data_IF_226286074506
#
_entry.id   IF_226286074506
#
_cell.length_a   1.000
_cell.length_b   1.000
_cell.length_c   1.000
_cell.angle_alpha   90.00
_cell.angle_beta   90.00
_cell.angle_gamma   90.00
#
_symmetry.space_group_name_H-M   'P 1'
#
loop_
_entity.id
_entity.type
_entity.pdbx_description
1 polymer ?
#
# COMPACT_ATOMS: atom_id res chain seq x y z
N UNK A 1 11.19 64.88 -26.14
CA UNK A 1 11.32 64.07 -25.22
C UNK A 1 10.76 64.10 -23.84
N UNK A 2 10.07 65.37 -23.16
CA UNK A 2 9.24 65.01 -22.12
C UNK A 2 7.96 64.45 -22.06
N UNK A 3 7.19 64.36 -24.03
CA UNK A 3 6.27 63.74 -23.74
C UNK A 3 6.36 62.40 -23.79
N UNK A 4 7.30 62.16 -24.58
CA UNK A 4 7.83 60.35 -24.24
C UNK A 4 8.21 59.74 -22.76
N UNK A 5 9.06 60.60 -22.09
CA UNK A 5 9.36 60.22 -20.53
C UNK A 5 8.13 59.98 -19.71
N UNK A 6 6.94 61.18 -19.83
CA UNK A 6 5.53 60.88 -19.62
C UNK A 6 5.04 59.82 -20.35
N UNK A 7 5.00 59.23 -21.33
CA UNK A 7 3.98 58.23 -21.77
C UNK A 7 4.45 56.75 -20.97
N UNK A 8 6.11 57.20 -20.97
CA UNK A 8 6.82 55.87 -20.56
C UNK A 8 6.34 55.26 -18.79
N UNK A 9 6.58 57.15 -18.29
CA UNK A 9 6.20 56.76 -16.64
C UNK A 9 4.92 56.50 -16.64
N UNK A 10 3.87 57.10 -17.22
CA UNK A 10 2.81 56.41 -17.51
C UNK A 10 2.40 54.60 -17.75
N UNK A 11 2.69 54.60 -18.50
CA UNK A 11 2.66 52.96 -18.77
C UNK A 11 2.99 52.28 -17.74
N UNK A 12 4.39 52.58 -17.42
CA UNK A 12 4.76 51.57 -15.77
C UNK A 12 4.11 51.93 -14.89
N UNK A 13 3.44 52.79 -14.45
CA UNK A 13 2.47 53.32 -13.39
C UNK A 13 1.39 51.86 -13.53
N UNK A 14 0.50 52.15 -15.24
CA UNK A 14 -0.40 51.32 -15.58
C UNK A 14 -0.14 49.82 -15.11
N UNK A 15 1.21 49.27 -15.53
CA UNK A 15 1.87 47.81 -15.15
C UNK A 15 1.52 47.88 -13.33
N UNK A 16 2.21 48.14 -13.02
CA UNK A 16 2.07 48.23 -11.31
C UNK A 16 0.59 48.20 -10.66
N UNK A 17 -0.10 49.00 -11.62
CA UNK A 17 -1.71 49.07 -11.09
C UNK A 17 -2.30 48.08 -11.11
N UNK A 18 -2.01 47.40 -12.65
CA UNK A 18 -3.12 46.29 -13.41
C UNK A 18 -2.25 44.67 -12.81
N UNK A 19 -1.30 44.94 -12.94
CA UNK A 19 -0.21 43.60 -12.24
C UNK A 19 0.08 43.52 -10.31
N UNK A 20 0.17 44.52 -9.89
CA UNK A 20 0.23 44.35 -8.93
C UNK A 20 -0.84 44.81 -8.23
N UNK A 21 -1.27 46.10 -7.42
CA UNK A 21 -2.05 46.49 -7.13
C UNK A 21 -3.60 45.98 -6.83
N UNK A 22 -4.16 45.99 -8.16
CA UNK A 22 -5.46 45.25 -8.66
C UNK A 22 -5.62 43.79 -7.91
N UNK A 23 -5.19 42.76 -8.41
CA UNK A 23 -4.90 41.45 -7.79
C UNK A 23 -4.74 41.38 -6.34
N UNK A 24 -3.67 42.29 -5.95
CA UNK A 24 -3.92 42.48 -4.48
C UNK A 24 -5.10 42.41 -3.66
N UNK A 25 -5.53 43.89 -4.70
CA UNK A 25 -6.76 44.27 -3.72
C UNK A 25 -7.63 43.08 -4.22
N UNK A 26 -8.05 42.65 -5.27
CA UNK A 26 -8.94 41.78 -5.30
C UNK A 26 -9.33 39.65 -4.42
N UNK A 27 -7.54 40.12 -4.46
CA UNK A 27 -7.19 39.13 -3.56
C UNK A 27 -7.73 38.75 -1.76
N UNK A 28 -6.82 40.21 -1.99
CA UNK A 28 -7.22 40.97 0.20
C UNK A 28 -8.81 40.55 0.53
N UNK A 29 -9.72 41.23 -0.63
CA UNK A 29 -11.26 42.19 -0.12
C UNK A 29 -12.11 41.42 -0.51
N UNK A 30 -11.79 40.70 -1.49
CA UNK A 30 -12.89 39.65 -2.92
C UNK A 30 -12.85 38.54 -2.49
N UNK A 31 -11.57 37.68 -2.37
CA UNK A 31 -11.13 36.28 -2.74
C UNK A 31 -10.84 35.56 -1.26
N UNK A 32 -9.89 36.64 -0.43
CA UNK A 32 -10.03 35.67 0.78
C UNK A 32 -11.14 35.94 1.96
N UNK A 33 -11.94 36.61 2.34
CA UNK A 33 -13.29 36.81 2.60
C UNK A 33 -14.61 35.63 2.28
N UNK A 34 -13.94 35.13 0.85
CA UNK A 34 -15.03 34.17 0.79
C UNK A 34 -14.54 33.07 -0.15
N UNK A 35 -13.31 32.75 0.37
CA UNK A 35 -12.35 31.86 -0.40
C UNK A 35 -13.00 30.31 -1.16
N UNK A 36 -13.44 29.61 -0.30
CA UNK A 36 -14.10 28.63 -0.39
C UNK A 36 -14.95 28.73 -1.43
N UNK A 37 -16.29 29.95 -1.92
CA UNK A 37 -17.01 29.96 -2.78
C UNK A 37 -16.54 30.47 -4.02
N UNK A 38 -15.42 31.22 -4.15
CA UNK A 38 -14.86 31.69 -5.33
C UNK A 38 -13.64 30.68 -5.75
N UNK A 39 -13.23 30.03 -5.13
CA UNK A 39 -12.84 28.84 -5.23
C UNK A 39 -12.64 27.50 -5.86
N UNK A 40 -14.12 27.53 -5.39
CA UNK A 40 -15.16 25.83 -5.70
C UNK A 40 -15.18 25.70 -6.78
N UNK A 41 -14.96 26.46 -7.98
CA UNK A 41 -15.41 25.92 -9.40
C UNK A 41 -13.42 25.28 -9.69
N UNK A 42 -12.46 25.84 -9.34
CA UNK A 42 -11.01 25.72 -9.57
C UNK A 42 -11.50 24.42 -8.68
N UNK A 43 -11.40 24.35 -7.42
CA UNK A 43 -11.12 22.91 -6.90
C UNK A 43 -11.82 22.15 -7.32
N UNK A 44 -13.46 22.21 -7.99
CA UNK A 44 -14.04 20.78 -8.31
C UNK A 44 -13.30 20.43 -9.41
N UNK A 45 -12.56 21.41 -10.85
CA UNK A 45 -11.97 21.02 -12.05
C UNK A 45 -10.76 20.32 -11.16
N UNK A 46 -10.06 20.66 -10.31
CA UNK A 46 -8.55 20.08 -9.98
C UNK A 46 -8.80 18.53 -9.15
N UNK A 47 -10.08 18.27 -8.28
CA UNK A 47 -10.75 17.03 -7.99
C UNK A 47 -11.05 16.48 -8.87
N UNK A 48 -11.89 16.41 -10.03
CA UNK A 48 -12.26 15.67 -11.58
C UNK A 48 -11.08 15.30 -12.20
N UNK A 49 -10.12 16.58 -12.42
CA UNK A 49 -8.69 15.84 -13.45
C UNK A 49 -8.04 15.05 -12.92
N UNK A 50 -7.68 15.18 -11.15
CA UNK A 50 -6.59 14.37 -10.33
C UNK A 50 -7.66 12.64 -10.43
N UNK A 51 -8.35 12.82 -10.19
CA UNK A 51 -9.52 11.60 -10.43
C UNK A 51 -9.34 10.53 -11.55
N UNK A 52 -9.55 11.26 -12.70
CA UNK A 52 -9.42 10.94 -14.33
C UNK A 52 -7.36 10.42 -14.27
N UNK A 53 -7.01 11.23 -14.00
CA UNK A 53 -5.52 11.16 -13.71
C UNK A 53 -4.64 9.76 -13.13
N UNK A 54 -5.81 9.32 -11.97
CA UNK A 54 -5.07 8.32 -11.21
C UNK A 54 -6.59 7.25 -10.91
N UNK A 55 -7.03 7.42 -12.31
CA UNK A 55 -8.25 6.10 -12.45
C UNK A 55 -9.06 5.66 -11.05
N UNK A 56 -9.55 6.87 -10.52
CA UNK A 56 -10.48 6.95 -9.74
C UNK A 56 -11.65 7.39 -10.00
N UNK A 57 -12.02 7.97 -11.00
CA UNK A 57 -13.30 7.97 -11.82
C UNK A 57 -14.42 6.70 -11.87
N UNK A 58 -13.40 5.38 -12.02
CA UNK A 58 -13.51 4.24 -12.27
C UNK A 58 -14.34 3.42 -10.81
N UNK A 59 -13.38 4.17 -9.77
CA UNK A 59 -13.87 3.34 -9.03
C UNK A 59 -15.57 3.76 -8.21
N UNK A 60 -16.16 2.56 -8.26
CA UNK A 60 -17.75 2.52 -7.78
C UNK A 60 -17.83 2.94 -6.33
N UNK A 61 -18.87 3.62 -5.78
CA UNK A 61 -18.63 4.19 -4.75
C UNK A 61 -20.10 3.29 -4.02
N UNK A 62 -20.15 3.01 -2.89
CA UNK A 62 -21.11 1.92 -2.02
C UNK A 62 -21.41 2.64 -1.18
N UNK A 63 -22.31 3.07 -0.79
CA UNK A 63 -22.40 3.81 0.73
C UNK A 63 -22.87 2.08 1.51
N UNK A 64 -22.05 2.58 2.92
CA UNK A 64 -21.96 0.87 3.99
C UNK A 64 -22.74 1.44 4.89
N UNK A 65 -23.52 1.01 5.57
CA UNK A 65 -24.26 1.52 6.67
C UNK A 65 -23.55 0.56 7.96
N UNK A 66 -22.82 1.74 8.16
CA UNK A 66 -21.74 1.05 9.78
C UNK A 66 -22.50 1.09 11.23
N UNK A 67 -24.12 1.38 10.71
CA UNK A 67 -25.05 1.54 12.27
C UNK A 67 -25.96 0.41 12.78
N UNK A 68 -25.57 -0.45 11.88
CA UNK A 68 -26.84 -2.17 12.34
C UNK A 68 -26.08 -2.76 13.27
N UNK A 69 -26.86 -2.96 13.93
CA UNK A 69 -26.22 -4.22 15.13
C UNK A 69 -25.95 -5.47 14.52
N UNK A 70 -24.84 -6.49 14.96
CA UNK A 70 -24.31 -7.16 14.74
C UNK A 70 -24.94 -8.66 15.09
N UNK A 71 -26.05 -8.55 13.99
CA UNK A 71 -26.86 -9.69 14.06
C UNK A 71 -26.51 -11.05 13.52
N UNK A 72 -27.02 -12.25 14.00
CA UNK A 72 -26.97 -13.82 13.18
C UNK A 72 -27.09 -13.58 11.47
N UNK A 73 -27.72 -13.11 11.22
CA UNK A 73 -27.91 -12.94 9.91
C UNK A 73 -27.10 -12.02 8.97
N UNK A 74 -26.46 -10.79 9.54
CA UNK A 74 -25.34 -9.82 9.04
C UNK A 74 -24.29 -10.96 9.02
N UNK A 75 -24.25 -11.86 9.68
CA UNK A 75 -22.96 -12.60 10.21
C UNK A 75 -22.84 -13.60 9.15
N UNK A 76 -23.99 -14.21 8.78
CA UNK A 76 -24.37 -15.42 7.64
C UNK A 76 -24.14 -14.75 6.47
N UNK A 77 -24.31 -13.65 5.71
CA UNK A 77 -24.40 -12.59 4.64
C UNK A 77 -23.07 -12.09 4.46
N UNK A 78 -22.35 -12.20 5.40
CA UNK A 78 -21.40 -11.67 5.55
C UNK A 78 -19.42 -12.71 5.54
N UNK A 79 -20.05 -13.78 5.56
CA UNK A 79 -19.02 -14.90 5.34
C UNK A 79 -17.74 -14.60 4.93
N UNK A 80 -17.74 -14.38 3.56
CA UNK A 80 -16.25 -14.01 3.38
C UNK A 80 -15.30 -13.09 4.14
N UNK A 81 -16.50 -12.05 4.51
CA UNK A 81 -15.34 -11.10 5.55
C UNK A 81 -14.89 -11.80 7.00
N UNK A 82 -16.25 -12.63 7.67
CA UNK A 82 -16.05 -13.56 8.79
C UNK A 82 -14.98 -14.46 8.75
N UNK A 83 -14.88 -14.88 7.42
CA UNK A 83 -13.64 -16.44 7.30
C UNK A 83 -12.43 -15.76 7.41
N UNK A 84 -11.91 -14.71 6.83
CA UNK A 84 -10.76 -13.64 6.54
C UNK A 84 -10.40 -12.86 7.87
N UNK A 85 -11.27 -12.80 8.95
CA UNK A 85 -10.61 -12.50 9.95
C UNK A 85 -9.23 -12.21 10.68
N UNK A 86 -8.64 -11.83 10.56
CA UNK A 86 -7.18 -12.09 11.07
C UNK A 86 -7.00 -12.39 12.33
N UNK A 87 -6.50 -13.41 12.88
CA UNK A 87 -5.91 -13.35 13.73
C UNK A 87 -4.74 -13.76 14.37
N UNK A 88 -3.66 -13.85 13.65
CA UNK A 88 -1.85 -13.50 13.32
C UNK A 88 -1.72 -11.95 13.05
N UNK A 89 -0.93 -11.72 14.18
CA UNK A 89 -0.04 -10.38 13.72
C UNK A 89 1.11 -10.95 13.08
N UNK A 90 2.06 -9.91 11.98
CA UNK A 90 3.23 -9.84 11.20
C UNK A 90 4.17 -10.61 11.72
N UNK A 91 4.36 -9.76 12.34
CA UNK A 91 5.71 -9.76 13.89
C UNK A 91 5.89 -10.86 14.23
N UNK A 92 5.20 -11.23 14.93
CA UNK A 92 5.27 -12.77 15.93
C UNK A 92 5.17 -13.92 15.15
N UNK A 93 4.49 -13.66 14.11
CA UNK A 93 4.17 -14.90 12.84
C UNK A 93 5.66 -15.31 11.98
N UNK A 94 6.25 -13.67 11.59
CA UNK A 94 7.74 -13.56 10.95
C UNK A 94 8.66 -14.20 11.97
N UNK A 95 8.51 -14.39 13.35
CA UNK A 95 9.59 -14.73 14.52
C UNK A 95 9.25 -16.17 14.12
N UNK A 96 7.93 -16.92 14.19
CA UNK A 96 7.49 -18.14 14.28
C UNK A 96 8.25 -18.83 13.25
N UNK A 97 7.80 -18.08 11.68
CA UNK A 97 8.39 -18.67 10.20
C UNK A 97 9.81 -18.75 10.49
N UNK A 98 10.48 -17.89 11.16
CA UNK A 98 12.16 -18.00 11.16
C UNK A 98 12.63 -18.91 11.67
N UNK A 99 11.62 -19.49 13.19
CA UNK A 99 12.11 -20.76 13.83
C UNK A 99 11.71 -22.19 13.34
N UNK A 100 10.75 -22.52 12.33
CA UNK A 100 10.15 -23.43 12.15
C UNK A 100 10.42 -23.74 10.70
N UNK A 101 10.77 -22.47 9.50
CA UNK A 101 10.80 -22.55 8.29
C UNK A 101 12.16 -21.93 7.75
N UNK A 102 12.95 -21.67 8.52
CA UNK A 102 14.49 -21.32 8.02
C UNK A 102 15.17 -21.75 7.29
N UNK A 103 14.78 -23.64 7.88
CA UNK A 103 15.60 -24.46 7.77
C UNK A 103 17.34 -24.38 7.37
N UNK A 104 17.25 -23.57 6.50
CA UNK A 104 19.04 -23.30 6.61
C UNK A 104 19.25 -21.98 6.52
N UNK A 105 20.64 -21.94 7.38
CA UNK A 105 21.47 -20.57 8.03
C UNK A 105 21.33 -19.61 7.15
N UNK A 106 21.60 -19.78 5.92
CA UNK A 106 21.73 -18.72 4.47
C UNK A 106 20.24 -18.52 3.76
N UNK A 107 18.75 -19.05 4.33
CA UNK A 107 17.69 -18.50 4.40
C UNK A 107 17.19 -17.33 5.18
N UNK A 108 16.91 -16.77 5.19
CA UNK A 108 15.57 -16.05 6.03
C UNK A 108 14.77 -15.10 5.39
N UNK A 109 13.86 -15.23 6.21
CA UNK A 109 11.92 -14.73 6.29
C UNK A 109 12.66 -12.66 6.61
N UNK A 110 12.47 -11.87 5.34
CA UNK A 110 12.46 -10.72 5.73
C UNK A 110 11.16 -9.67 6.53
N UNK A 111 10.11 -10.46 5.49
CA UNK A 111 9.21 -10.04 6.11
C UNK A 111 7.86 -10.75 5.95
N UNK A 112 6.83 -10.28 6.48
CA UNK A 112 5.39 -11.50 6.27
C UNK A 112 4.17 -10.44 5.18
N UNK A 113 4.15 -10.60 4.85
CA UNK A 113 3.00 -10.23 3.43
C UNK A 113 2.03 -10.70 3.90
N UNK A 114 0.62 -9.81 3.44
CA UNK A 114 -0.45 -10.04 3.61
C UNK A 114 -1.25 -10.48 2.19
N UNK A 115 -1.85 -11.26 1.68
CA UNK A 115 -1.99 -11.75 0.51
C UNK A 115 -3.89 -12.17 0.68
N UNK A 116 -3.72 -12.67 -1.23
CA UNK A 116 -5.47 -13.08 -1.11
C UNK A 116 -5.40 -14.19 -2.35
N UNK A 117 -5.68 -15.26 -1.95
CA UNK A 117 -5.68 -16.13 -3.34
C UNK A 117 -7.23 -17.20 -3.09
N UNK A 118 -7.89 -17.71 -4.19
CA UNK A 118 -9.02 -18.86 -3.93
C UNK A 118 -7.85 -19.95 -4.09
N UNK A 119 -8.30 -20.62 -2.96
CA UNK A 119 -7.60 -22.20 -2.72
C UNK A 119 -8.59 -22.80 -2.25
N UNK A 120 -9.05 -24.34 -2.81
CA UNK A 120 -10.09 -24.94 -2.86
C UNK A 120 -11.15 -24.46 -2.86
N UNK A 121 -11.43 -23.22 -4.32
CA UNK A 121 -12.92 -23.06 -4.33
C UNK A 121 -12.99 -21.57 -3.37
N UNK A 122 -12.31 -21.44 -2.32
CA UNK A 122 -12.67 -20.80 -1.32
C UNK A 122 -11.78 -19.11 -1.66
N UNK A 123 -12.30 -18.16 -1.32
CA UNK A 123 -11.74 -16.98 -1.39
C UNK A 123 -10.93 -16.59 0.03
N UNK A 124 -9.54 -16.63 0.37
CA UNK A 124 -8.82 -16.93 1.56
C UNK A 124 -7.88 -15.58 1.61
N UNK A 125 -7.86 -14.99 2.89
CA UNK A 125 -6.39 -14.19 2.89
C UNK A 125 -5.69 -14.93 3.55
N UNK A 126 -4.21 -14.78 3.15
CA UNK A 126 -2.87 -15.51 3.57
C UNK A 126 -2.03 -14.77 4.32
N UNK A 127 -1.01 -15.24 4.92
CA UNK A 127 0.50 -14.50 5.30
C UNK A 127 1.16 -15.15 4.86
N UNK A 128 1.88 -14.97 3.64
CA UNK A 128 3.46 -15.63 3.14
C UNK A 128 4.51 -14.80 3.11
N UNK A 129 5.44 -15.17 3.16
CA UNK A 129 6.77 -14.83 3.12
C UNK A 129 7.92 -15.76 2.61
N UNK A 130 8.34 -14.81 1.22
CA UNK A 130 9.70 -15.99 0.86
C UNK A 130 10.61 -15.57 1.62
N UNK A 131 11.28 -17.57 1.13
CA UNK A 131 13.00 -17.35 1.54
C UNK A 131 13.46 -16.52 0.78
N UNK A 132 14.45 -15.45 1.18
CA UNK A 132 15.61 -14.87 0.48
C UNK A 132 17.19 -15.04 1.63
N UNK A 133 17.86 -14.89 0.13
CA UNK A 133 19.15 -16.00 0.39
C UNK A 133 19.84 -14.69 1.13
N UNK A 134 20.54 -14.91 2.02
CA UNK A 134 21.17 -14.36 2.78
C UNK A 134 23.07 -15.12 2.62
N UNK A 135 23.56 -14.17 1.82
CA UNK A 135 24.85 -14.75 1.43
C UNK A 135 25.68 -14.98 2.54
N UNK A 136 25.51 -13.69 3.37
CA UNK A 136 26.61 -13.19 4.53
C UNK A 136 26.54 -14.64 5.58
N UNK A 137 25.77 -15.29 5.78
CA UNK A 137 25.00 -16.06 6.78
C UNK A 137 25.62 -17.99 5.47
N UNK A 138 26.40 -17.75 4.27
CA UNK A 138 26.68 -18.88 4.12
C UNK A 138 28.31 -19.34 4.46
N UNK A 139 28.38 -20.70 5.20
CA UNK A 139 29.62 -20.68 5.95
C UNK A 139 30.80 -20.27 5.25
N UNK A 140 31.79 -19.97 5.93
CA UNK A 140 33.08 -19.39 5.00
C UNK A 140 33.47 -20.01 4.42
N UNK A 141 33.78 -21.25 4.83
CA UNK A 141 34.70 -22.17 3.75
C UNK A 141 33.66 -22.63 2.41
N UNK A 142 32.36 -22.24 2.40
CA UNK A 142 31.49 -21.96 1.08
C UNK A 142 31.55 -20.78 0.35
N UNK A 143 32.29 -19.68 1.33
CA UNK A 143 31.72 -18.39 0.16
C UNK A 143 33.15 -18.47 -0.90
N UNK A 144 32.63 -18.89 -1.89
CA UNK A 144 33.96 -19.18 -2.83
C UNK A 144 32.98 -18.25 -4.06
N UNK A 145 33.77 -17.97 -5.40
CA UNK A 145 33.69 -16.94 -6.10
C UNK A 145 32.58 -17.94 -7.27
N UNK A 146 32.83 -19.00 -7.26
CA UNK A 146 32.13 -19.89 -8.18
C UNK A 146 30.26 -20.20 -7.14
N UNK A 147 30.60 -20.53 -5.75
CA UNK A 147 29.34 -20.52 -4.90
C UNK A 147 28.75 -19.22 -5.04
N UNK A 148 29.39 -18.22 -4.78
CA UNK A 148 28.51 -16.80 -5.25
C UNK A 148 27.56 -16.64 -6.36
N UNK A 149 28.33 -17.06 -7.46
CA UNK A 149 28.05 -16.96 -8.56
C UNK A 149 26.90 -17.61 -9.60
N UNK A 150 27.00 -19.11 -9.29
CA UNK A 150 26.25 -20.55 -9.69
C UNK A 150 25.54 -21.13 -8.61
N UNK A 151 25.65 -20.82 -7.57
CA UNK A 151 24.81 -21.88 -6.09
C UNK A 151 24.53 -21.13 -5.59
N UNK A 152 25.07 -20.46 -4.43
CA UNK A 152 23.84 -19.13 -3.60
C UNK A 152 23.72 -17.90 -4.91
N UNK A 153 22.75 -18.10 -5.89
CA UNK A 153 22.17 -16.86 -6.34
C UNK A 153 20.57 -16.22 -5.38
N UNK A 154 19.77 -16.75 -5.22
CA UNK A 154 18.12 -16.57 -5.12
C UNK A 154 17.86 -17.72 -4.28
N UNK A 155 16.84 -17.02 -3.68
CA UNK A 155 16.43 -17.30 -1.94
C UNK A 155 15.45 -18.99 -3.48
N UNK A 156 14.84 -19.88 -2.18
CA UNK A 156 14.28 -20.84 -2.55
C UNK A 156 13.04 -20.89 -1.94
N UNK A 157 11.23 -21.24 -2.66
CA UNK A 157 10.54 -20.95 -2.04
C UNK A 157 9.75 -19.86 -1.25
N UNK A 158 8.58 -20.52 -0.94
CA UNK A 158 7.56 -19.41 0.47
C UNK A 158 7.04 -20.42 1.62
N UNK A 159 6.64 -19.54 2.49
CA UNK A 159 6.08 -20.06 3.49
C UNK A 159 4.41 -19.12 3.39
N UNK A 160 3.74 -20.08 3.30
CA UNK A 160 2.59 -19.61 3.61
C UNK A 160 1.50 -20.01 4.74
N UNK A 161 0.38 -19.28 5.21
CA UNK A 161 -0.01 -19.67 5.69
C UNK A 161 -1.82 -19.05 5.56
N UNK A 162 -3.02 -19.58 6.24
CA UNK A 162 -4.26 -18.29 6.43
C UNK A 162 -4.23 -17.87 7.92
N UNK A 163 -4.68 -16.71 7.07
CA UNK A 163 -4.50 -15.40 8.58
C UNK A 163 -5.14 -16.40 9.89
N UNK A 164 -6.17 -16.75 10.41
CA UNK A 164 -6.86 -17.23 11.13
C UNK A 164 -7.13 -19.02 11.83
N UNK A 165 -6.20 -19.25 11.17
CA UNK A 165 -6.67 -20.88 11.57
C UNK A 165 -4.79 -21.05 12.38
N UNK A 166 -4.95 -21.96 13.31
CA UNK A 166 -4.06 -22.14 14.43
C UNK A 166 -3.91 -23.65 14.71
N UNK A 167 -3.18 -24.63 14.53
CA UNK A 167 -3.17 -26.37 15.22
C UNK A 167 -3.68 -25.91 16.64
N UNK A 168 -3.73 -27.07 16.67
CA UNK A 168 -3.90 -27.55 18.16
C UNK A 168 -2.75 -27.32 19.49
N UNK A 169 -1.26 -27.09 18.94
CA UNK A 169 -0.73 -26.83 19.41
C UNK A 169 -0.18 -25.11 19.53
N UNK A 170 -1.28 -24.61 18.47
CA UNK A 170 -1.20 -22.98 19.01
C UNK A 170 0.20 -22.23 17.95
N UNK A 171 0.72 -22.97 16.83
CA UNK A 171 1.20 -23.02 15.58
C UNK A 171 0.36 -22.56 14.00
N UNK A 172 0.85 -21.73 13.28
CA UNK A 172 0.01 -21.41 12.31
C UNK A 172 0.10 -22.88 11.47
N UNK A 173 -0.67 -22.94 11.08
CA UNK A 173 -1.45 -24.14 9.88
C UNK A 173 -0.87 -23.62 8.42
N UNK A 174 -0.12 -24.66 8.22
CA UNK A 174 1.44 -23.81 6.95
C UNK A 174 0.45 -24.76 5.33
N UNK A 175 0.11 -23.76 4.77
CA UNK A 175 -0.36 -24.02 3.31
C UNK A 175 1.03 -24.62 2.51
N UNK A 176 1.93 -23.57 2.50
CA UNK A 176 3.17 -23.97 1.71
C UNK A 176 4.03 -24.13 2.97
N UNK A 177 4.90 -25.08 2.81
CA UNK A 177 6.28 -25.20 3.93
C UNK A 177 7.26 -26.07 3.19
N UNK A 178 8.45 -26.20 3.68
CA UNK A 178 9.72 -27.21 3.79
C UNK A 178 10.58 -26.68 2.34
N UNK A 179 11.34 -27.36 2.09
CA UNK A 179 12.59 -27.54 1.06
C UNK A 179 13.03 -28.60 0.33
N UNK A 180 12.48 -28.98 -0.08
CA UNK A 180 11.57 -28.37 -1.62
C UNK A 180 10.11 -27.98 -1.01
N UNK A 181 9.92 -26.75 -1.44
CA UNK A 181 8.65 -26.15 -1.45
C UNK A 181 7.18 -27.57 -1.21
N UNK A 182 6.48 -27.91 -0.30
CA UNK A 182 5.65 -28.60 -0.27
C UNK A 182 4.14 -28.52 -0.69
N UNK A 183 3.45 -27.87 -1.35
CA UNK A 183 1.82 -27.20 -1.30
C UNK A 183 0.79 -28.54 -0.46
N UNK A 184 0.16 -28.15 0.37
CA UNK A 184 -1.01 -28.71 1.17
C UNK A 184 -2.47 -28.41 0.84
N UNK A 185 -2.37 -27.62 -0.35
CA UNK A 185 -3.63 -26.81 -1.09
C UNK A 185 -3.05 -26.85 -2.63
N UNK A 186 -4.45 -26.72 -3.23
CA UNK A 186 -4.66 -26.50 -4.49
C UNK A 186 -5.06 -24.70 -5.06
#
# INVERSE_FOLDING_TARGET
>A
VNALIGGIAFFVVALILVNGLYPWFQQQFIVEPNELERERPYVQNNIEYTRIAYGLDQVERRSFPAQGALDREALEANQPTVRNIRLWDPRPLLSTYRQIQEIRLYYKFSDVDIDRYTIDGNYRQVMLSPRELSYAQVPSQAQTWQNQRLTYTHGYGITMSPVNIVTPEGLPDLFIKDIPPVSEVD
#
